data_IF_088863519722
#
_entry.id   IF_088863519722
#
_cell.length_a   1.000
_cell.length_b   1.000
_cell.length_c   1.000
_cell.angle_alpha   90.00
_cell.angle_beta   90.00
_cell.angle_gamma   90.00
#
_symmetry.space_group_name_H-M   'P 1'
#
loop_
_entity.id
_entity.type
_entity.pdbx_description
1 polymer ?
#
# COMPACT_ATOMS: atom_id res chain seq x y z
N UNK A 1 7.06 -40.24 13.52
CA UNK A 1 6.29 -39.10 14.70
C UNK A 1 7.37 -38.42 15.33
N UNK A 2 7.63 -37.56 15.89
CA UNK A 2 6.93 -36.27 15.90
C UNK A 2 7.51 -34.96 15.02
N UNK A 3 6.31 -34.10 14.44
CA UNK A 3 7.14 -32.80 13.94
C UNK A 3 7.15 -31.45 15.44
N UNK A 4 8.55 -31.41 15.21
CA UNK A 4 8.83 -30.05 16.05
C UNK A 4 8.44 -28.49 15.85
N UNK A 5 7.28 -28.10 15.59
CA UNK A 5 7.04 -26.82 15.36
C UNK A 5 7.56 -25.60 16.48
N UNK A 6 8.77 -25.36 16.01
CA UNK A 6 8.99 -23.89 17.00
C UNK A 6 8.12 -22.85 17.00
N UNK A 7 7.20 -23.17 18.12
CA UNK A 7 6.71 -21.90 18.62
C UNK A 7 7.59 -20.43 18.84
N UNK A 8 7.95 -19.79 18.04
CA UNK A 8 8.74 -18.23 18.83
C UNK A 8 7.63 -17.61 19.66
N UNK A 9 8.04 -17.61 20.74
CA UNK A 9 7.56 -16.96 21.51
C UNK A 9 7.02 -15.63 22.01
N UNK A 10 6.27 -14.78 22.46
CA UNK A 10 5.61 -13.53 22.29
C UNK A 10 6.32 -12.43 22.68
N UNK A 11 7.58 -13.02 23.32
CA UNK A 11 8.40 -11.56 23.96
C UNK A 11 9.51 -11.21 22.71
N UNK A 12 9.61 -12.03 21.46
CA UNK A 12 10.40 -11.82 20.62
C UNK A 12 9.75 -11.17 19.56
N UNK A 13 8.78 -11.29 19.03
CA UNK A 13 7.47 -10.53 18.46
C UNK A 13 7.07 -9.07 18.61
N UNK A 14 7.07 -8.61 20.20
CA UNK A 14 7.45 -7.72 20.84
C UNK A 14 8.41 -6.48 20.49
N UNK A 15 9.57 -7.47 20.94
CA UNK A 15 10.82 -6.80 20.86
C UNK A 15 11.24 -6.38 19.21
N UNK A 16 10.58 -7.29 18.17
CA UNK A 16 11.03 -7.23 17.02
C UNK A 16 9.99 -5.89 16.22
N UNK A 17 8.36 -5.83 16.87
CA UNK A 17 7.84 -4.40 16.16
C UNK A 17 8.14 -3.20 16.84
N UNK A 18 9.12 -2.93 18.22
CA UNK A 18 9.71 -1.99 18.82
C UNK A 18 10.90 -1.54 17.53
N UNK A 19 11.80 -2.49 17.48
CA UNK A 19 12.51 -2.10 16.51
C UNK A 19 12.43 -1.74 15.00
N UNK A 20 11.02 -2.27 14.61
CA UNK A 20 10.32 -1.25 13.50
C UNK A 20 9.88 -0.08 13.48
N UNK A 21 9.41 0.15 14.72
CA UNK A 21 8.80 1.37 15.35
C UNK A 21 9.57 2.59 15.07
N UNK A 22 10.79 2.26 15.54
CA UNK A 22 12.48 2.62 15.62
C UNK A 22 12.46 3.20 14.03
N UNK A 23 12.52 2.08 13.62
CA UNK A 23 13.07 2.37 12.11
C UNK A 23 12.50 2.97 11.41
N UNK A 24 11.03 2.81 11.55
CA UNK A 24 10.29 4.04 10.90
C UNK A 24 9.98 6.07 11.40
N UNK A 25 10.59 5.87 12.99
CA UNK A 25 10.89 7.25 13.28
C UNK A 25 11.87 7.87 12.40
N UNK A 26 12.89 7.17 12.44
CA UNK A 26 14.37 7.44 12.24
C UNK A 26 13.98 8.12 10.28
N UNK A 27 12.81 7.46 9.89
CA UNK A 27 12.50 7.30 8.40
C UNK A 27 11.69 8.53 8.02
N UNK A 28 11.03 8.96 9.05
CA UNK A 28 10.57 10.35 9.10
C UNK A 28 11.21 10.84 9.24
N UNK A 29 12.18 11.45 10.11
CA UNK A 29 13.23 12.71 9.84
C UNK A 29 13.91 12.59 9.32
N UNK A 30 14.88 11.56 7.95
CA UNK A 30 14.96 11.53 6.94
C UNK A 30 14.08 12.87 5.76
N UNK A 31 12.69 12.90 6.07
CA UNK A 31 11.78 13.80 4.95
C UNK A 31 11.72 13.34 4.01
N UNK A 32 12.10 14.54 2.59
CA UNK A 32 11.78 14.15 1.08
C UNK A 32 12.93 13.93 0.24
N UNK A 33 14.14 13.68 0.50
CA UNK A 33 15.37 13.82 -0.13
C UNK A 33 15.01 12.25 -0.61
N UNK A 34 15.12 12.57 -1.67
CA UNK A 34 15.33 11.49 -3.03
C UNK A 34 16.77 11.87 -3.58
N UNK A 35 17.71 10.40 -3.70
CA UNK A 35 18.88 10.88 -4.69
C UNK A 35 18.45 9.80 -5.93
N UNK A 36 18.34 10.79 -7.20
CA UNK A 36 17.80 9.81 -8.45
C UNK A 36 18.75 9.48 -9.12
N UNK A 37 19.02 8.17 -9.13
CA UNK A 37 19.82 7.15 -10.79
C UNK A 37 19.16 6.79 -10.99
N UNK A 38 18.83 7.16 -12.23
CA UNK A 38 17.57 6.35 -13.17
C UNK A 38 18.42 5.50 -14.20
N UNK A 39 17.98 3.76 -13.96
CA UNK A 39 18.25 3.22 -14.93
C UNK A 39 17.40 2.58 -15.44
N UNK A 40 16.88 2.55 -16.30
CA UNK A 40 15.04 2.56 -16.89
C UNK A 40 15.35 0.69 -17.63
N UNK A 41 15.65 -0.45 -16.95
CA UNK A 41 15.45 -1.54 -17.87
C UNK A 41 14.13 -2.27 -18.13
N UNK A 42 14.11 -2.02 -19.88
CA UNK A 42 12.26 -1.58 -20.83
C UNK A 42 11.62 -3.73 -20.32
N UNK A 43 12.34 -4.46 -18.92
CA UNK A 43 11.53 -5.63 -19.06
C UNK A 43 10.98 -5.55 -17.52
N UNK A 44 10.75 -4.90 -16.72
CA UNK A 44 10.05 -4.83 -15.75
C UNK A 44 9.09 -3.30 -15.52
N UNK A 45 8.18 -3.38 -14.52
CA UNK A 45 7.30 -2.60 -14.75
C UNK A 45 7.49 -1.62 -13.29
N UNK A 46 7.45 0.42 -13.30
CA UNK A 46 7.92 0.69 -12.78
C UNK A 46 6.82 0.90 -11.77
N UNK A 47 7.19 0.77 -10.26
CA UNK A 47 6.35 0.94 -8.88
C UNK A 47 6.48 2.35 -8.40
N UNK A 48 4.67 2.47 -8.36
CA UNK A 48 4.96 4.09 -7.42
C UNK A 48 4.19 3.33 -5.98
N UNK A 49 4.91 4.13 -5.22
CA UNK A 49 4.85 3.68 -3.70
C UNK A 49 4.01 5.10 -3.52
N UNK A 50 2.61 4.82 -2.29
CA UNK A 50 2.01 5.60 -1.97
C UNK A 50 1.87 5.81 -0.51
N UNK A 51 2.72 6.62 0.51
CA UNK A 51 3.17 6.40 1.85
C UNK A 51 1.35 6.98 2.72
N UNK A 52 0.87 6.41 3.92
CA UNK A 52 0.51 6.98 5.03
C UNK A 52 0.07 8.32 5.26
N UNK A 53 -1.10 8.51 6.43
CA UNK A 53 -1.08 9.47 7.07
C UNK A 53 0.03 9.88 8.02
N UNK A 54 0.43 11.04 8.25
CA UNK A 54 1.77 12.23 8.44
C UNK A 54 3.41 11.49 7.93
N UNK A 55 3.06 10.56 7.34
CA UNK A 55 4.21 9.85 6.06
C UNK A 55 4.93 10.99 5.41
N UNK A 56 6.12 10.81 5.19
CA UNK A 56 6.87 11.40 4.09
C UNK A 56 7.69 10.07 2.98
N UNK A 57 8.17 10.71 2.01
CA UNK A 57 8.80 9.95 1.37
C UNK A 57 9.58 8.83 1.84
N UNK A 58 10.64 9.29 2.91
CA UNK A 58 11.47 8.57 3.75
C UNK A 58 10.77 7.22 4.66
N UNK A 59 9.87 7.43 4.72
CA UNK A 59 9.13 6.36 5.32
C UNK A 59 8.49 4.94 4.51
N UNK A 60 8.90 4.98 3.06
CA UNK A 60 8.77 4.06 2.11
C UNK A 60 10.24 3.67 1.55
N UNK A 61 11.28 4.28 2.48
CA UNK A 61 12.54 4.39 2.15
C UNK A 61 13.15 2.64 2.01
N UNK A 62 12.37 1.61 2.85
CA UNK A 62 13.20 0.47 3.24
C UNK A 62 12.24 -0.49 1.67
N UNK A 63 11.04 0.12 1.42
CA UNK A 63 10.58 -0.87 0.27
C UNK A 63 11.26 -0.09 -0.77
N UNK A 64 11.34 1.10 -1.25
CA UNK A 64 12.30 1.82 -2.16
C UNK A 64 13.69 0.73 -2.43
N UNK A 65 13.99 0.83 -1.33
CA UNK A 65 15.62 0.11 -1.69
C UNK A 65 15.94 -1.35 -1.79
N UNK A 66 14.38 -1.85 -1.85
CA UNK A 66 14.55 -3.44 -1.34
C UNK A 66 13.96 -3.52 -3.22
N UNK A 67 13.59 -2.96 -3.53
CA UNK A 67 12.49 -2.89 -5.44
C UNK A 67 13.82 -2.91 -5.82
N UNK A 68 14.36 -1.63 -5.82
CA UNK A 68 15.55 -1.12 -6.60
C UNK A 68 16.88 -1.87 -6.38
N UNK A 69 17.16 -2.80 -5.49
CA UNK A 69 18.16 -3.87 -4.95
C UNK A 69 18.03 -4.74 -5.90
N UNK A 70 16.10 -5.41 -6.27
CA UNK A 70 15.91 -6.04 -6.98
C UNK A 70 16.07 -5.50 -8.42
N UNK A 71 16.48 -4.26 -8.82
CA UNK A 71 16.36 -4.10 -10.42
C UNK A 71 14.89 -3.51 -10.62
N UNK A 72 14.66 -2.95 -9.72
CA UNK A 72 12.91 -2.22 -9.98
C UNK A 72 13.15 -0.86 -9.80
N UNK A 73 12.47 0.13 -10.74
CA UNK A 73 12.46 1.64 -11.36
C UNK A 73 11.74 1.91 -10.13
N UNK A 74 10.93 2.83 -9.26
CA UNK A 74 10.62 3.15 -8.25
C UNK A 74 10.34 4.75 -7.77
N UNK A 75 9.42 5.24 -7.91
CA UNK A 75 8.67 6.63 -8.01
C UNK A 75 7.85 6.19 -6.51
N UNK A 76 8.48 7.20 -5.68
CA UNK A 76 7.73 7.59 -4.64
C UNK A 76 6.46 9.11 -4.89
N UNK A 77 5.27 8.73 -4.67
CA UNK A 77 4.77 9.60 -4.64
C UNK A 77 4.53 10.55 -3.28
N UNK A 78 4.36 11.65 -3.12
CA UNK A 78 4.37 12.73 -2.15
C UNK A 78 3.05 14.15 -2.21
N UNK A 79 2.13 13.27 -1.07
CA UNK A 79 1.49 14.39 -1.39
C UNK A 79 0.76 15.07 -0.17
N UNK A 80 2.27 16.01 0.60
CA UNK A 80 2.18 16.48 1.32
C UNK A 80 2.11 15.71 2.88
N UNK A 81 3.19 16.04 3.69
CA UNK A 81 2.95 15.40 5.14
C UNK A 81 1.65 15.42 5.64
N UNK A 82 1.01 16.45 5.54
CA UNK A 82 -0.34 16.16 7.31
C UNK A 82 -1.22 15.97 5.85
N UNK A 83 -1.82 15.36 5.02
CA UNK A 83 -2.63 15.50 4.21
C UNK A 83 -3.47 16.24 4.53
N UNK A 84 -3.96 17.03 4.61
CA UNK A 84 -4.98 18.17 5.14
C UNK A 84 -6.38 17.67 4.01
N UNK A 85 -5.82 17.89 2.62
CA UNK A 85 -7.19 17.80 1.92
C UNK A 85 -7.88 16.31 2.05
N UNK A 86 -8.81 16.56 1.30
CA UNK A 86 -9.30 14.81 0.65
C UNK A 86 -8.85 13.84 0.27
N UNK A 87 -9.13 12.49 0.69
CA UNK A 87 -9.04 11.45 0.41
C UNK A 87 -8.98 11.33 -0.96
N UNK A 88 -10.18 11.52 -1.45
CA UNK A 88 -10.56 11.69 -2.87
C UNK A 88 -9.54 12.69 -3.55
N UNK A 89 -9.97 13.86 -3.68
CA UNK A 89 -8.79 14.32 -4.45
C UNK A 89 -7.49 14.11 -4.17
N UNK A 90 -6.88 13.40 -3.51
CA UNK A 90 -5.36 12.88 -3.41
C UNK A 90 -5.44 11.92 -3.71
N UNK A 91 -6.69 10.40 -4.11
CA UNK A 91 -6.29 9.87 -5.21
C UNK A 91 -6.51 10.21 -6.46
N UNK A 92 -7.38 11.35 -7.61
CA UNK A 92 -7.80 12.11 -8.23
C UNK A 92 -6.32 12.44 -9.00
N UNK A 93 -5.71 13.49 -7.82
CA UNK A 93 -4.32 14.03 -8.32
C UNK A 93 -3.19 12.79 -8.56
N UNK A 94 -2.96 11.93 -7.72
CA UNK A 94 -2.26 10.50 -7.93
C UNK A 94 -2.49 9.95 -9.16
N UNK A 95 -4.06 9.95 -9.75
CA UNK A 95 -4.12 9.36 -10.90
C UNK A 95 -3.44 10.33 -12.18
N UNK A 96 -3.81 11.22 -12.04
CA UNK A 96 -3.32 12.38 -13.05
C UNK A 96 -2.13 12.20 -12.96
N UNK A 97 -1.05 12.01 -12.02
CA UNK A 97 0.47 12.02 -11.83
C UNK A 97 0.87 10.62 -12.37
N UNK A 98 0.19 9.72 -12.17
CA UNK A 98 0.98 8.49 -12.73
C UNK A 98 0.28 8.25 -13.92
N UNK A 99 -1.09 8.73 -14.67
CA UNK A 99 -0.49 9.02 -16.21
C UNK A 99 0.33 9.93 -16.82
N UNK A 100 0.55 10.99 -16.11
CA UNK A 100 1.39 11.60 -16.91
C UNK A 100 2.58 11.32 -16.52
N UNK A 101 3.28 10.29 -15.67
CA UNK A 101 4.51 9.96 -15.59
C UNK A 101 4.59 8.83 -16.97
N UNK A 102 3.69 7.88 -16.42
CA UNK A 102 3.58 7.45 -18.16
C UNK A 102 3.85 7.61 -19.48
N UNK A 103 3.07 8.87 -19.90
CA UNK A 103 2.79 9.80 -20.70
C UNK A 103 4.48 9.95 -21.43
N UNK A 104 4.97 10.99 -19.85
CA UNK A 104 6.41 11.60 -20.27
C UNK A 104 7.75 10.51 -20.48
N UNK A 105 7.39 9.19 -19.55
CA UNK A 105 8.29 8.61 -19.69
C UNK A 105 8.34 6.99 -21.22
N UNK A 106 6.94 7.16 -21.44
CA UNK A 106 6.80 5.96 -22.57
C UNK A 106 6.30 4.82 -21.70
N UNK A 107 5.91 4.79 -20.73
CA UNK A 107 5.78 3.55 -19.99
C UNK A 107 4.42 3.14 -20.19
N UNK A 108 4.36 1.69 -20.85
CA UNK A 108 2.60 1.45 -21.05
C UNK A 108 2.04 1.13 -19.62
N UNK A 109 2.36 0.27 -18.73
CA UNK A 109 2.30 -0.13 -17.05
C UNK A 109 3.10 0.11 -15.95
N UNK A 110 2.45 0.61 -14.84
CA UNK A 110 2.85 0.15 -13.87
C UNK A 110 1.82 -0.56 -12.87
N UNK A 111 3.26 -0.36 -11.75
CA UNK A 111 2.65 -1.14 -10.21
C UNK A 111 2.29 -0.06 -9.14
N UNK A 112 1.27 -0.16 -8.35
CA UNK A 112 1.52 0.51 -7.25
C UNK A 112 1.33 -0.25 -5.58
N UNK A 113 2.28 0.33 -4.66
CA UNK A 113 2.16 -0.14 -3.57
C UNK A 113 1.57 0.95 -2.54
N UNK A 114 0.71 0.73 -2.25
CA UNK A 114 0.03 1.87 -1.06
C UNK A 114 0.47 1.31 0.05
N UNK A 115 0.84 1.96 1.40
CA UNK A 115 0.81 1.40 2.32
C UNK A 115 -0.08 2.74 3.44
N UNK A 116 -1.22 2.51 4.35
CA UNK A 116 -2.01 2.28 5.00
C UNK A 116 -3.00 3.37 4.42
N UNK A 117 -3.01 4.54 4.79
CA UNK A 117 -3.74 5.28 4.15
C UNK A 117 -3.74 5.67 2.43
N UNK A 118 -2.10 5.37 2.27
CA UNK A 118 -2.19 5.68 0.30
C UNK A 118 -2.73 4.48 -0.07
N UNK A 119 -2.75 3.01 0.81
CA UNK A 119 -3.62 2.53 -0.02
C UNK A 119 -4.74 2.59 -0.89
N UNK A 120 -5.57 3.73 0.43
CA UNK A 120 -7.02 4.14 -0.09
C UNK A 120 -7.08 5.14 -1.34
N UNK A 121 -5.58 5.72 -1.05
CA UNK A 121 -5.82 7.10 -1.65
C UNK A 121 -5.53 5.90 -3.60
N UNK A 122 -4.23 5.37 -3.47
CA UNK A 122 -4.18 4.30 -4.77
C UNK A 122 -5.29 3.41 -5.29
N UNK A 123 -5.89 2.55 -4.22
CA UNK A 123 -7.72 2.33 -4.61
C UNK A 123 -8.76 2.68 -5.44
N UNK A 124 -8.49 4.45 -4.87
CA UNK A 124 -9.21 5.54 -5.53
C UNK A 124 -8.86 6.00 -6.64
N UNK A 125 -7.78 5.96 -6.78
CA UNK A 125 -6.86 6.44 -7.95
C UNK A 125 -7.52 5.57 -9.21
N UNK A 126 -7.54 3.99 -8.74
CA UNK A 126 -7.41 3.13 -9.89
C UNK A 126 -9.16 2.99 -10.10
N UNK A 127 -10.17 3.55 -8.80
CA UNK A 127 -11.63 3.03 -9.56
C UNK A 127 -12.31 4.05 -9.92
N UNK A 128 -11.60 5.08 -9.56
CA UNK A 128 -12.53 6.23 -10.28
C UNK A 128 -11.73 7.16 -10.71
N UNK A 129 -10.62 7.32 -11.66
CA UNK A 129 -9.84 7.82 -12.10
C UNK A 129 -9.35 6.92 -13.38
N UNK A 130 -9.07 7.52 -14.63
CA UNK A 130 -7.83 6.80 -15.77
C UNK A 130 -7.22 6.37 -15.99
N UNK A 131 -6.95 5.93 -14.04
CA UNK A 131 -5.17 5.44 -13.39
C UNK A 131 -5.51 4.08 -14.07
N UNK A 132 -6.60 3.50 -14.36
CA UNK A 132 -6.59 2.04 -14.52
C UNK A 132 -6.07 1.66 -15.89
N UNK A 133 -6.49 2.50 -16.83
CA UNK A 133 -5.54 2.33 -18.01
C UNK A 133 -4.12 2.06 -18.25
N UNK A 134 -3.13 2.54 -16.73
CA UNK A 134 -2.28 2.53 -17.35
C UNK A 134 -1.66 1.49 -15.80
N UNK A 135 -2.48 1.26 -14.82
CA UNK A 135 -2.35 0.96 -13.20
C UNK A 135 -2.40 -0.75 -13.93
N UNK A 136 -1.64 -1.64 -13.68
CA UNK A 136 -1.77 -3.45 -13.51
C UNK A 136 -2.09 -3.92 -12.59
N UNK A 137 -1.08 -3.51 -11.48
CA UNK A 137 -1.39 -4.26 -9.99
C UNK A 137 -1.63 -3.30 -9.15
N UNK A 138 -1.88 -3.37 -7.78
CA UNK A 138 -1.79 -2.83 -6.68
C UNK A 138 -2.05 -3.39 -5.63
N UNK A 139 -0.87 -3.06 -4.67
CA UNK A 139 -0.87 -3.53 -3.41
C UNK A 139 -1.26 -3.16 -2.09
N UNK A 140 -1.94 -3.46 -1.63
CA UNK A 140 -2.35 -2.19 -0.19
C UNK A 140 -1.58 -3.12 1.24
N UNK A 141 -0.66 -2.36 1.81
CA UNK A 141 -0.67 -2.67 2.92
C UNK A 141 -1.14 -2.21 4.12
N UNK A 142 -1.71 -2.61 4.65
CA UNK A 142 -2.17 -2.07 6.30
C UNK A 142 -3.14 -1.36 6.13
N UNK A 143 -4.31 -1.15 4.86
CA UNK A 143 -5.46 -0.03 4.52
C UNK A 143 -6.18 -0.38 5.61
N UNK A 144 -6.79 0.68 5.98
CA UNK A 144 -7.92 0.84 6.82
C UNK A 144 -9.28 1.11 6.14
N UNK A 145 -9.85 -0.20 5.55
CA UNK A 145 -10.63 -0.03 4.61
C UNK A 145 -11.67 -0.58 5.28
N UNK A 146 -12.14 -0.87 6.65
CA UNK A 146 -13.27 -0.73 7.35
C UNK A 146 -13.28 0.68 8.31
N UNK A 147 -12.47 1.40 8.23
CA UNK A 147 -11.62 2.77 9.11
C UNK A 147 -11.13 1.96 10.27
N UNK A 148 -10.75 3.11 10.93
CA UNK A 148 -9.86 2.69 12.26
C UNK A 148 -10.51 3.55 13.29
N UNK A 149 -10.39 3.48 14.19
CA UNK A 149 -10.76 4.24 15.82
C UNK A 149 -9.48 4.84 15.93
N UNK A 150 -8.22 4.16 15.29
CA UNK A 150 -7.10 5.09 16.00
C UNK A 150 -6.83 6.41 15.27
N UNK A 151 -7.98 6.59 14.31
CA UNK A 151 -7.75 7.88 13.54
C UNK A 151 -8.31 8.78 14.89
N UNK A 152 -9.05 8.72 15.69
CA UNK A 152 -9.84 9.14 16.56
C UNK A 152 -8.06 10.07 17.60
N UNK A 153 -7.19 8.96 17.54
CA UNK A 153 -5.76 9.66 18.56
C UNK A 153 -5.04 10.62 17.36
N UNK A 154 -5.64 10.56 16.31
CA UNK A 154 -5.19 11.53 15.20
C UNK A 154 -5.95 12.44 15.21
N UNK A 155 -7.18 12.41 15.64
CA UNK A 155 -8.47 13.65 15.66
C UNK A 155 -7.52 14.44 17.01
N UNK A 156 -6.79 13.54 18.30
CA UNK A 156 -6.96 14.66 19.54
C UNK A 156 -5.44 15.31 19.28
N UNK A 157 -4.86 15.01 18.08
CA UNK A 157 -3.42 15.59 17.58
C UNK A 157 -3.36 17.05 16.22
N UNK A 158 -4.45 16.56 15.84
CA UNK A 158 -4.43 17.05 14.50
C UNK A 158 -6.10 17.49 13.98
N UNK A 159 -7.39 17.21 14.91
CA UNK A 159 -8.08 16.66 14.23
C UNK A 159 -9.11 17.65 14.03
N UNK A 160 -9.66 18.70 14.00
CA UNK A 160 -10.30 19.90 14.12
C UNK A 160 -9.76 20.58 12.57
N UNK A 161 -8.91 20.37 11.68
CA UNK A 161 -8.32 21.18 10.58
C UNK A 161 -8.22 19.73 9.11
N UNK A 162 -8.61 18.20 9.26
CA UNK A 162 -8.26 17.77 7.99
C UNK A 162 -9.21 16.92 7.54
N UNK A 163 -9.86 17.35 6.46
CA UNK A 163 -11.11 16.19 5.92
C UNK A 163 -10.54 14.91 5.99
N UNK A 164 -9.55 14.20 5.54
CA UNK A 164 -8.71 13.04 5.22
C UNK A 164 -9.26 12.29 6.30
N UNK A 165 -9.21 12.83 7.75
CA UNK A 165 -9.06 12.16 9.65
C UNK A 165 -10.57 11.68 9.01
N UNK A 166 -11.56 12.44 8.73
CA UNK A 166 -13.25 11.62 8.98
C UNK A 166 -13.14 11.43 7.55
N UNK A 167 -12.76 10.90 6.83
CA UNK A 167 -13.07 9.77 5.49
C UNK A 167 -12.36 8.82 5.83
N UNK A 168 -11.43 8.37 6.68
CA UNK A 168 -11.11 7.21 7.48
C UNK A 168 -11.71 6.79 8.57
N UNK A 169 -13.27 7.41 9.31
CA UNK A 169 -13.65 6.91 10.05
C UNK A 169 -14.77 5.85 9.58
N UNK A 170 -15.06 4.52 10.10
CA UNK A 170 -15.57 4.10 10.18
C UNK A 170 -17.46 4.27 9.52
N UNK A 171 -17.96 3.89 8.79
CA UNK A 171 -19.29 4.68 7.89
C UNK A 171 -18.42 5.66 7.22
N UNK A 172 -17.49 6.00 6.90
CA UNK A 172 -17.94 7.32 6.18
C UNK A 172 -18.01 7.08 4.38
N UNK A 173 -18.55 7.86 3.81
CA UNK A 173 -19.38 7.69 2.20
C UNK A 173 -18.09 7.89 1.64
N UNK A 174 -16.75 7.75 1.42
CA UNK A 174 -15.86 7.81 1.16
C UNK A 174 -15.30 6.32 1.25
N UNK A 175 -15.15 5.26 2.05
CA UNK A 175 -15.17 4.04 2.22
C UNK A 175 -16.36 3.14 2.00
N UNK A 176 -17.67 3.42 2.02
CA UNK A 176 -18.46 2.87 1.37
C UNK A 176 -18.39 2.79 -0.33
N UNK A 177 -18.63 3.64 -1.28
CA UNK A 177 -18.00 3.92 -2.36
C UNK A 177 -17.14 3.26 -2.87
N UNK A 178 -15.78 3.52 -1.99
CA UNK A 178 -14.59 3.15 -2.45
C UNK A 178 -14.90 1.48 -2.28
N UNK A 179 -15.59 0.75 -1.38
CA UNK A 179 -16.25 -0.54 -1.32
C UNK A 179 -17.07 -1.52 -2.38
N UNK A 180 -18.07 -0.60 -2.72
CA UNK A 180 -19.47 -0.77 -3.50
C UNK A 180 -18.42 -0.54 -4.74
N UNK A 181 -17.99 0.25 -5.12
CA UNK A 181 -17.37 0.38 -6.61
C UNK A 181 -16.64 -0.84 -7.12
N UNK A 182 -16.97 -1.56 -8.05
CA UNK A 182 -16.04 -3.00 -8.59
C UNK A 182 -14.72 -2.43 -8.91
N UNK A 183 -13.53 -3.44 -8.79
CA UNK A 183 -12.46 -3.41 -9.44
C UNK A 183 -12.35 -3.23 -10.94
N UNK A 184 -12.05 -2.29 -11.49
CA UNK A 184 -11.85 -1.80 -13.15
C UNK A 184 -11.24 -3.09 -13.53
N UNK A 185 -11.92 -3.64 -14.85
CA UNK A 185 -11.28 -4.88 -15.41
C UNK A 185 -9.87 -5.35 -15.83
N UNK A 186 -9.27 -6.28 -16.00
CA UNK A 186 -8.24 -6.00 -15.75
C UNK A 186 -6.79 -6.02 -14.58
N UNK A 187 -7.44 -5.31 -13.51
CA UNK A 187 -6.77 -4.57 -12.21
C UNK A 187 -6.86 -5.94 -11.44
N UNK A 188 -5.50 -5.72 -11.18
CA UNK A 188 -5.06 -7.14 -9.83
C UNK A 188 -5.11 -6.64 -8.57
N UNK A 189 -5.39 -6.72 -7.39
CA UNK A 189 -5.03 -5.97 -6.14
C UNK A 189 -4.83 -7.38 -4.99
N UNK A 190 -3.42 -7.13 -4.15
CA UNK A 190 -3.31 -7.68 -3.11
C UNK A 190 -3.50 -6.84 -1.61
N UNK A 191 -4.04 -7.26 -0.74
CA UNK A 191 -4.17 -7.11 0.61
C UNK A 191 -3.24 -7.78 1.14
N UNK A 192 -2.59 -7.06 2.32
CA UNK A 192 -1.58 -7.78 3.02
C UNK A 192 -1.43 -6.70 4.17
N UNK A 193 -1.68 -7.54 5.55
CA UNK A 193 -2.08 -7.12 6.67
C UNK A 193 -0.95 -7.60 7.97
N UNK A 194 -0.82 -7.03 8.87
CA UNK A 194 -0.32 -7.33 9.76
C UNK A 194 -0.78 -7.71 10.78
N UNK A 195 -0.84 -8.92 11.80
CA UNK A 195 -1.62 -9.78 12.64
C UNK A 195 -2.00 -8.89 13.92
N UNK A 196 -0.81 -7.77 14.24
CA UNK A 196 -0.86 -6.85 15.44
C UNK A 196 -0.82 -5.80 15.04
N UNK A 197 -1.56 -5.12 14.31
CA UNK A 197 -1.63 -4.10 13.68
C UNK A 197 -2.86 -3.51 14.43
N UNK A 198 -2.33 -2.58 15.56
CA UNK A 198 -3.00 -1.29 16.63
C UNK A 198 -3.80 -0.86 15.82
N UNK A 199 -3.24 -0.51 14.88
CA UNK A 199 -3.65 1.08 13.93
C UNK A 199 -4.65 0.34 12.96
N UNK A 200 -4.62 -0.81 11.87
CA UNK A 200 -6.25 -0.94 11.12
C UNK A 200 -6.23 -2.36 11.27
N UNK A 201 -7.12 -2.11 11.80
CA UNK A 201 -8.18 -3.86 12.15
C UNK A 201 -8.20 -4.73 10.87
N UNK A 202 -7.83 -6.03 10.40
CA UNK A 202 -8.05 -6.44 9.72
C UNK A 202 -9.21 -6.24 8.93
N UNK A 203 -9.88 -6.15 7.38
CA UNK A 203 -11.13 -5.96 7.11
C UNK A 203 -11.37 -6.70 6.70
N UNK A 204 -11.28 -7.70 6.54
CA UNK A 204 -11.36 -9.30 5.63
C UNK A 204 -10.90 -8.30 4.14
N UNK A 205 -10.90 -9.70 3.19
CA UNK A 205 -10.73 -9.31 1.55
C UNK A 205 -11.81 -8.43 1.08
N UNK A 206 -11.92 -7.37 0.23
CA UNK A 206 -12.82 -6.77 -0.52
C UNK A 206 -13.02 -7.28 -1.68
N UNK A 207 -14.34 -6.98 -1.74
CA UNK A 207 -14.63 -7.69 -3.56
C UNK A 207 -14.05 -7.54 -4.27
N UNK A 208 -13.42 -8.56 -4.98
CA UNK A 208 -12.70 -8.65 -6.40
C UNK A 208 -11.03 -9.31 -5.91
N UNK A 209 -11.05 -9.39 -4.40
CA UNK A 209 -9.86 -10.09 -3.69
C UNK A 209 -9.85 -11.53 -3.44
N UNK A 210 -9.19 -12.45 -4.35
CA UNK A 210 -9.46 -14.16 -3.44
C UNK A 210 -8.73 -13.67 -2.20
N UNK A 211 -9.51 -14.36 -1.74
CA UNK A 211 -9.13 -14.59 0.11
C UNK A 211 -8.09 -15.61 0.18
N UNK A 212 -8.22 -16.52 -0.56
CA UNK A 212 -6.83 -17.65 -0.56
C UNK A 212 -5.14 -16.89 -1.16
N UNK A 213 -5.17 -16.16 -1.77
CA UNK A 213 -4.10 -15.81 -3.18
C UNK A 213 -3.85 -14.59 -2.86
N UNK A 214 -4.92 -13.80 -2.53
CA UNK A 214 -4.18 -12.20 -2.67
C UNK A 214 -4.71 -11.59 -1.01
N UNK A 215 -5.34 -12.13 -0.24
CA UNK A 215 -5.56 -11.29 1.22
C UNK A 215 -4.56 -12.57 1.91
N UNK A 216 -3.55 -11.21 2.45
CA UNK A 216 -2.14 -12.14 3.38
C UNK A 216 -2.23 -11.19 4.66
N UNK A 217 -1.81 -12.11 5.27
CA UNK A 217 -2.31 -11.62 7.02
C UNK A 217 -0.70 -12.27 7.47
N UNK A 218 0.41 -11.57 8.22
CA UNK A 218 1.91 -11.83 8.66
C UNK A 218 1.98 -11.56 10.25
N UNK A 219 2.93 -12.33 10.66
CA UNK A 219 3.24 -11.65 12.06
C UNK A 219 3.56 -10.21 12.20
N UNK A 220 3.38 -9.11 13.19
CA UNK A 220 4.02 -7.80 13.01
C UNK A 220 3.08 -7.07 13.37
N UNK A 221 3.14 -5.91 13.54
CA UNK A 221 2.98 -4.40 13.97
C UNK A 221 2.38 -4.03 12.41
N UNK A 222 1.77 -2.28 12.42
CA UNK A 222 1.86 -1.32 11.37
C UNK A 222 2.99 -1.45 10.81
N UNK A 223 4.24 -0.77 10.83
CA UNK A 223 5.21 -0.32 10.98
C UNK A 223 6.20 -1.40 10.06
N UNK A 224 6.02 -2.92 10.38
CA UNK A 224 6.68 -4.04 9.76
C UNK A 224 5.94 -3.80 8.35
N UNK A 225 5.05 -3.87 7.81
CA UNK A 225 4.62 -3.74 6.51
C UNK A 225 5.24 -3.40 5.51
N UNK A 226 6.14 -1.73 6.01
CA UNK A 226 7.26 -1.42 5.26
C UNK A 226 8.62 -1.94 5.45
N UNK A 227 8.73 -2.33 6.70
CA UNK A 227 10.23 -2.61 7.26
C UNK A 227 10.59 -3.67 7.32
N UNK A 228 9.56 -4.73 7.36
CA UNK A 228 9.94 -6.01 7.95
C UNK A 228 10.07 -7.15 6.15
N UNK A 229 11.05 -8.23 6.42
CA UNK A 229 11.30 -8.77 4.64
C UNK A 229 10.32 -9.23 4.18
N UNK A 230 9.69 -10.18 5.28
CA UNK A 230 8.15 -10.79 4.94
C UNK A 230 7.08 -10.38 4.25
N UNK A 231 6.75 -9.07 4.67
CA UNK A 231 6.03 -8.30 3.90
C UNK A 231 6.54 -7.86 2.86
N UNK A 232 7.72 -7.08 2.73
CA UNK A 232 8.30 -6.80 1.04
C UNK A 232 7.55 -8.27 0.00
N UNK A 233 8.59 -9.37 0.65
CA UNK A 233 8.44 -10.59 -0.45
C UNK A 233 7.04 -11.21 -0.61
N UNK A 234 5.86 -10.72 -0.18
CA UNK A 234 4.42 -11.15 -0.26
C UNK A 234 4.01 -9.72 -1.48
N UNK A 235 4.58 -8.88 -1.71
CA UNK A 235 4.55 -7.59 -2.39
C UNK A 235 5.21 -8.02 -3.41
N UNK A 236 6.35 -8.44 -3.62
CA UNK A 236 7.41 -8.84 -5.12
C UNK A 236 6.94 -9.71 -5.61
N UNK A 237 6.42 -10.46 -4.76
CA UNK A 237 6.03 -12.13 -5.53
C UNK A 237 4.47 -11.91 -6.16
N UNK A 238 4.05 -10.85 -5.65
CA UNK A 238 2.20 -10.58 -6.45
C UNK A 238 2.89 -9.94 -7.59
N UNK A 239 3.75 -8.79 -7.77
CA UNK A 239 4.24 -7.72 -8.53
C UNK A 239 4.74 -8.58 -9.92
N UNK A 240 5.75 -9.48 -9.75
CA UNK A 240 6.86 -10.47 -10.24
C UNK A 240 5.69 -11.73 -10.64
N UNK A 241 4.27 -11.93 -10.58
CA UNK A 241 3.95 -12.88 -10.77
C UNK A 241 3.87 -12.77 -12.22
N UNK A 242 4.21 -14.20 -13.48
CA UNK A 242 3.92 -13.83 -14.97
C UNK A 242 1.90 -13.57 -14.92
N UNK A 243 1.97 -13.05 -15.90
CA UNK A 243 0.35 -12.78 -16.58
C UNK A 243 -0.46 -14.25 -16.53
N UNK A 244 0.32 -15.08 -17.27
CA UNK A 244 0.15 -16.42 -17.38
C UNK A 244 -0.34 -17.49 -16.57
N UNK A 245 -1.48 -17.00 -15.78
CA UNK A 245 -2.56 -18.09 -15.40
C UNK A 245 -3.92 -17.18 -15.46
N UNK A 246 -5.05 -18.16 -15.48
CA UNK A 246 -6.21 -18.13 -16.06
C UNK A 246 -7.03 -17.33 -17.08
N UNK A 247 -6.71 -18.04 -18.51
CA UNK A 247 -7.49 -17.85 -19.40
C UNK A 247 -7.93 -19.47 -19.55
N UNK A 248 -8.93 -19.37 -19.03
CA UNK A 248 -10.00 -21.14 -19.11
C UNK A 248 -10.52 -21.14 -17.90
N UNK A 249 -11.83 -20.96 -17.40
CA UNK A 249 -12.74 -21.95 -17.33
C UNK A 249 -14.41 -21.09 -17.28
N UNK A 250 -14.81 -20.84 -18.38
CA UNK A 250 -16.14 -20.42 -18.47
C UNK A 250 -16.54 -22.39 -19.07
N UNK A 251 -17.81 -22.50 -18.50
CA UNK A 251 -18.47 -24.12 -18.60
C UNK A 251 -19.41 -23.69 -19.62
N UNK A 252 -19.70 -24.16 -20.33
CA UNK A 252 -20.43 -23.87 -21.65
C UNK A 252 -22.07 -25.18 -20.50
#
# INVERSE_FOLDING_TARGET
>A
MIDGKGRRGPVRGAIETISHGLGYARHLIRGNRVAGDFSYAQNTHPIVLVHGFLGTRGTMMPLTRRFQADGRVVFTYHHGTFQLGSLATTGEILGEHIQSIARSLGIERVDVVGFSMGGLVALHAVKFTGASRVVRRVVMMGAPLRGTWASLAGVATVGLISPSVWQVMPTSRFLRDLLEAPLPEGIRLRQIHAEQDAFCPQPGPIPGVNPHRDYIVLPGGHSSLVIARPFYARAREFLDAEEHTFAAHEPA
#
